data_IF_842572930056
#
_entry.id   IF_842572930056
#
_cell.length_a   1.000
_cell.length_b   1.000
_cell.length_c   1.000
_cell.angle_alpha   90.00
_cell.angle_beta   90.00
_cell.angle_gamma   90.00
#
_symmetry.space_group_name_H-M   'P 1'
#
loop_
_entity.id
_entity.type
_entity.pdbx_description
1 polymer ?
#
# COMPACT_ATOMS: atom_id res chain seq x y z
N UNK A 1 13.59 11.76 3.22
CA UNK A 1 12.10 10.81 2.82
C UNK A 1 12.26 10.38 1.08
N UNK A 2 13.34 10.55 0.01
CA UNK A 2 13.41 9.89 -1.07
C UNK A 2 14.36 8.43 -0.59
N UNK A 3 15.29 8.47 0.31
CA UNK A 3 16.14 7.30 0.70
C UNK A 3 15.27 6.38 1.38
N UNK A 4 14.46 6.83 2.42
CA UNK A 4 13.29 5.83 2.70
C UNK A 4 12.12 4.81 2.23
N UNK A 5 11.66 5.89 1.31
CA UNK A 5 10.88 4.89 0.27
C UNK A 5 11.28 3.97 -1.14
N UNK A 6 12.66 4.52 -0.85
CA UNK A 6 13.87 3.63 -1.72
C UNK A 6 13.93 2.47 -1.22
N UNK A 7 14.10 2.32 0.11
CA UNK A 7 13.92 1.31 1.03
C UNK A 7 13.36 0.88 1.41
N UNK A 8 12.01 0.78 1.36
CA UNK A 8 11.03 0.46 2.58
C UNK A 8 9.70 0.20 1.28
N UNK A 9 10.16 0.68 0.10
CA UNK A 9 9.25 0.11 -0.72
C UNK A 9 7.63 1.63 -0.67
N UNK A 10 7.87 1.99 0.57
CA UNK A 10 6.13 2.47 0.55
C UNK A 10 5.95 3.84 0.25
N UNK A 11 4.76 4.06 -0.09
CA UNK A 11 5.18 5.69 -0.57
C UNK A 11 4.95 6.79 0.14
N UNK A 12 5.60 8.42 -0.17
CA UNK A 12 5.45 8.65 1.12
C UNK A 12 4.09 8.92 2.01
N UNK A 13 3.17 9.30 1.06
CA UNK A 13 1.57 9.26 1.42
C UNK A 13 1.54 8.06 2.40
N UNK A 14 1.54 7.18 2.70
CA UNK A 14 1.66 6.18 3.45
C UNK A 14 2.17 6.29 5.19
N UNK A 15 3.96 6.69 4.47
CA UNK A 15 4.61 6.82 5.85
C UNK A 15 4.22 7.77 6.48
N UNK A 16 3.37 8.74 6.00
CA UNK A 16 3.06 10.21 6.68
C UNK A 16 1.36 9.84 7.26
N UNK A 17 0.71 8.57 7.27
CA UNK A 17 -0.43 8.15 8.07
C UNK A 17 0.19 7.21 8.16
N UNK A 18 1.46 6.28 8.66
CA UNK A 18 1.57 5.62 9.65
C UNK A 18 2.24 6.14 11.04
N UNK A 19 3.03 7.61 10.52
CA UNK A 19 3.79 8.74 11.49
C UNK A 19 1.96 9.40 12.39
N UNK A 20 1.10 9.60 11.74
CA UNK A 20 -0.16 10.48 12.15
C UNK A 20 -0.99 10.09 13.03
N UNK A 21 -1.35 8.49 12.21
CA UNK A 21 -2.55 7.91 12.79
C UNK A 21 -2.21 6.71 13.72
N UNK A 22 -0.59 6.34 13.92
CA UNK A 22 -0.13 5.20 14.81
C UNK A 22 1.08 5.73 15.35
N UNK A 23 1.51 6.87 15.36
CA UNK A 23 2.72 7.03 15.86
C UNK A 23 4.20 6.41 15.52
N UNK A 24 3.78 5.42 14.63
CA UNK A 24 5.04 4.43 14.43
C UNK A 24 6.53 4.67 14.68
N UNK A 25 6.81 6.24 14.22
CA UNK A 25 8.03 7.08 14.50
C UNK A 25 7.56 8.40 14.85
N UNK A 26 8.77 8.88 15.31
CA UNK A 26 9.10 10.46 15.64
C UNK A 26 9.87 11.21 15.31
N UNK A 27 9.85 11.06 13.54
CA UNK A 27 10.95 12.12 12.93
C UNK A 27 11.77 13.47 13.25
N UNK A 28 12.44 13.17 13.81
CA UNK A 28 13.18 14.33 13.72
C UNK A 28 12.98 15.87 12.96
N UNK A 29 12.66 16.97 12.92
CA UNK A 29 12.45 17.98 11.99
C UNK A 29 13.90 18.54 11.84
N UNK A 30 14.13 18.77 10.48
CA UNK A 30 14.95 19.38 10.05
C UNK A 30 15.37 21.31 10.28
N UNK A 31 16.33 22.06 10.56
CA UNK A 31 16.13 23.59 10.17
C UNK A 31 15.44 24.47 9.58
N UNK A 32 15.32 23.52 8.59
CA UNK A 32 14.15 23.97 6.87
C UNK A 32 12.87 22.96 7.11
N UNK A 33 12.83 22.80 8.28
CA UNK A 33 10.84 21.80 8.91
C UNK A 33 10.45 20.58 7.93
N UNK A 34 11.78 19.86 7.35
CA UNK A 34 11.78 18.39 6.26
C UNK A 34 11.65 17.51 7.24
N UNK A 35 11.26 16.36 7.33
CA UNK A 35 11.30 14.83 8.09
C UNK A 35 12.71 13.93 7.39
N UNK A 36 13.04 14.31 8.94
CA UNK A 36 14.75 13.41 8.77
C UNK A 36 14.39 12.36 9.80
N UNK A 37 14.48 11.00 9.13
CA UNK A 37 14.67 9.77 9.85
C UNK A 37 16.06 9.15 10.34
N UNK A 38 16.36 8.94 11.30
CA UNK A 38 17.43 8.27 11.78
C UNK A 38 17.52 6.75 11.17
N UNK A 39 18.77 6.36 10.92
CA UNK A 39 19.00 4.87 10.57
C UNK A 39 17.80 3.72 11.20
N UNK A 40 17.70 4.09 12.64
CA UNK A 40 16.97 3.11 12.85
C UNK A 40 15.82 3.35 12.78
N UNK A 41 15.09 4.57 12.46
CA UNK A 41 13.84 4.42 11.94
C UNK A 41 13.47 4.27 10.82
N UNK A 42 14.46 4.37 9.94
CA UNK A 42 14.77 3.81 8.53
C UNK A 42 14.42 1.83 8.76
N UNK A 43 15.05 1.62 9.22
CA UNK A 43 15.19 -0.22 9.36
C UNK A 43 13.69 -0.30 10.19
N UNK A 44 13.21 0.38 11.40
CA UNK A 44 11.93 -0.04 11.82
C UNK A 44 10.69 0.25 11.36
N UNK A 45 10.58 1.21 9.94
CA UNK A 45 9.83 1.28 8.70
C UNK A 45 10.18 -0.29 7.91
N UNK A 46 11.36 -0.58 8.02
CA UNK A 46 11.72 -1.94 7.09
C UNK A 46 11.17 -3.11 7.77
N UNK A 47 10.65 -2.97 8.76
CA UNK A 47 10.23 -4.34 9.21
C UNK A 47 8.97 -4.32 9.97
N UNK A 48 7.92 -2.96 9.80
CA UNK A 48 7.07 -2.56 9.84
C UNK A 48 6.32 -2.93 8.39
N UNK A 49 7.11 -2.19 7.12
CA UNK A 49 6.70 -2.68 5.69
C UNK A 49 6.34 -4.00 5.37
N UNK A 50 7.47 -4.78 6.21
CA UNK A 50 7.73 -6.19 5.69
C UNK A 50 6.35 -7.22 6.57
N UNK A 51 6.26 -6.77 7.68
CA UNK A 51 4.87 -7.53 8.67
C UNK A 51 3.91 -7.27 8.07
N UNK A 52 3.86 -5.76 7.60
CA UNK A 52 2.46 -5.27 6.88
C UNK A 52 2.37 -6.18 5.72
N UNK A 53 3.49 -6.49 4.68
CA UNK A 53 3.45 -7.09 3.42
C UNK A 53 3.25 -8.83 3.79
N UNK A 54 3.27 -9.17 4.96
CA UNK A 54 2.45 -10.78 5.26
C UNK A 54 1.53 -10.83 5.86
N UNK A 55 0.37 -9.79 6.24
CA UNK A 55 -1.06 -9.88 6.40
C UNK A 55 -0.93 -8.70 7.71
N UNK A 56 0.05 -8.43 7.95
CA UNK A 56 -0.29 -7.76 9.86
C UNK A 56 -0.62 -6.50 9.75
N UNK A 57 -1.85 -5.95 10.75
CA UNK A 57 -2.11 -4.83 10.65
C UNK A 57 -1.14 -3.82 11.31
N UNK A 58 -1.02 -2.61 10.72
CA UNK A 58 -0.76 -1.82 11.24
C UNK A 58 -0.86 -0.82 12.47
N UNK A 59 -1.76 -1.47 12.70
CA UNK A 59 -2.66 -0.52 13.93
C UNK A 59 -2.15 -1.64 15.11
N UNK A 60 -1.83 -2.92 15.06
CA UNK A 60 -1.11 -3.75 15.78
C UNK A 60 -0.16 -4.05 16.20
N UNK A 61 1.09 -3.99 14.77
CA UNK A 61 2.26 -3.51 14.84
C UNK A 61 3.41 -2.43 15.25
N UNK A 62 2.74 -1.00 14.87
CA UNK A 62 3.22 0.42 14.96
C UNK A 62 3.68 0.61 16.55
N UNK A 63 3.30 -0.03 17.55
CA UNK A 63 3.09 0.20 19.11
C UNK A 63 3.92 -0.50 18.99
N UNK A 64 4.69 -1.71 18.72
CA UNK A 64 5.19 -2.53 19.42
C UNK A 64 7.14 -2.30 19.59
N UNK A 65 7.18 -2.93 20.54
CA UNK A 65 8.96 -2.35 20.87
C UNK A 65 9.82 -2.98 19.70
N UNK A 66 10.53 -2.42 19.04
CA UNK A 66 11.60 -3.05 18.07
C UNK A 66 12.07 -4.58 18.27
N UNK A 67 12.23 -4.89 19.32
CA UNK A 67 12.71 -6.52 19.52
C UNK A 67 11.42 -7.58 19.66
N UNK A 68 9.98 -6.90 19.82
CA UNK A 68 8.93 -7.79 19.06
C UNK A 68 8.81 -7.68 17.35
N UNK A 69 8.77 -6.64 17.55
CA UNK A 69 9.01 -6.60 15.24
C UNK A 69 10.24 -7.61 14.81
N UNK A 70 11.36 -7.52 15.52
CA UNK A 70 12.82 -8.33 14.91
C UNK A 70 12.11 -9.94 15.27
N UNK A 71 11.66 -9.94 16.59
CA UNK A 71 10.80 -11.50 16.63
C UNK A 71 9.87 -12.30 15.48
N UNK A 72 8.93 -11.34 15.25
CA UNK A 72 7.91 -11.67 14.43
C UNK A 72 8.73 -11.45 12.98
N UNK A 73 9.17 -10.27 12.50
CA UNK A 73 9.85 -10.52 11.27
C UNK A 73 11.12 -11.86 11.14
N UNK A 74 11.62 -12.13 11.66
CA UNK A 74 12.26 -13.79 12.28
C UNK A 74 11.79 -15.18 11.84
N UNK A 75 10.12 -14.86 12.38
CA UNK A 75 9.08 -16.45 11.91
C UNK A 75 8.88 -15.83 10.69
N UNK A 76 8.75 -15.18 9.33
CA UNK A 76 8.43 -15.16 8.66
C UNK A 76 9.19 -15.46 7.74
N UNK A 77 8.93 -15.99 6.53
CA UNK A 77 9.53 -16.83 5.46
C UNK A 77 10.46 -15.40 4.16
N UNK A 78 11.56 -15.60 3.45
CA UNK A 78 12.28 -14.79 3.17
C UNK A 78 11.75 -14.16 1.68
N UNK A 79 10.89 -15.22 1.84
CA UNK A 79 9.75 -14.52 0.16
C UNK A 79 8.16 -13.75 0.66
N UNK A 80 8.19 -12.59 0.64
CA UNK A 80 7.05 -11.82 0.69
C UNK A 80 5.79 -12.55 0.07
N UNK A 81 4.55 -13.09 0.13
CA UNK A 81 3.35 -13.37 0.63
C UNK A 81 2.41 -12.45 -0.60
N UNK A 82 2.58 -12.40 -1.80
CA UNK A 82 2.18 -11.21 -2.75
C UNK A 82 0.94 -10.82 -1.68
N UNK A 83 1.08 -9.52 -1.03
CA UNK A 83 -0.40 -9.42 -0.93
C UNK A 83 -1.19 -9.07 -2.44
N UNK A 84 -2.59 -9.26 -2.11
CA UNK A 84 -3.55 -8.09 -3.17
C UNK A 84 -3.58 -6.66 -2.87
N UNK A 85 -2.57 -6.30 -3.68
CA UNK A 85 -2.30 -4.57 -3.74
C UNK A 85 -3.56 -4.09 -3.80
N UNK A 86 -4.38 -3.72 -2.48
CA UNK A 86 -5.33 -3.37 -2.77
C UNK A 86 -5.24 -1.81 -2.92
N UNK A 87 -5.54 -1.51 -4.51
CA UNK A 87 -6.03 0.05 -4.95
C UNK A 87 -4.35 0.87 -4.86
N UNK A 88 -3.20 -0.02 -5.39
CA UNK A 88 -2.45 0.73 -6.81
C UNK A 88 -2.99 0.24 -7.93
N UNK A 89 -3.43 1.78 -8.59
CA UNK A 89 -4.03 1.47 -10.26
C UNK A 89 -2.21 0.99 -10.86
N UNK A 90 -2.16 0.39 -11.11
CA UNK A 90 -1.93 -0.55 -11.81
C UNK A 90 -1.89 -1.80 -13.01
N UNK A 91 -3.43 -2.16 -13.07
CA UNK A 91 -3.83 -1.96 -14.43
C UNK A 91 -4.46 -0.98 -15.20
N UNK A 92 -4.10 -0.93 -16.60
CA UNK A 92 -4.46 0.03 -17.14
C UNK A 92 -5.93 -0.03 -17.23
N UNK A 93 -6.41 1.32 -17.14
CA UNK A 93 -7.96 1.21 -17.13
C UNK A 93 -8.93 1.07 -18.49
N UNK A 94 -7.92 1.12 -19.68
CA UNK A 94 -8.15 1.53 -20.89
C UNK A 94 -8.65 -0.04 -21.51
N UNK A 95 -8.05 -1.51 -21.23
CA UNK A 95 -8.73 -2.03 -22.06
C UNK A 95 -10.11 -2.07 -21.39
N UNK A 96 -10.44 -2.15 -19.72
CA UNK A 96 -11.81 -2.62 -19.91
C UNK A 96 -12.84 -1.42 -20.36
N UNK A 97 -12.29 0.02 -20.89
CA UNK A 97 -13.17 0.66 -21.06
C UNK A 97 -13.47 0.14 -22.47
N UNK A 98 -12.31 -0.37 -23.51
CA UNK A 98 -12.58 -0.91 -24.91
C UNK A 98 -13.68 -1.84 -24.60
N UNK A 99 -13.11 -2.99 -23.76
CA UNK A 99 -14.34 -3.93 -23.67
C UNK A 99 -15.86 -3.69 -23.28
N UNK A 100 -15.80 -2.63 -22.07
CA UNK A 100 -17.46 -2.10 -22.57
C UNK A 100 -17.81 -1.29 -23.14
N UNK A 101 -17.01 -0.63 -24.73
CA UNK A 101 -17.70 -0.36 -25.64
C UNK A 101 -17.89 -1.13 -26.61
N UNK A 102 -17.01 -2.44 -26.51
CA UNK A 102 -17.71 -3.93 -27.74
C UNK A 102 -19.12 -4.01 -26.83
N UNK A 103 -19.25 -4.00 -25.63
CA UNK A 103 -20.75 -4.77 -25.43
C UNK A 103 -21.44 -3.90 -25.53
N UNK A 104 -21.78 -2.30 -25.11
CA UNK A 104 -22.55 -1.18 -25.55
C UNK A 104 -22.69 -1.46 -27.33
N UNK A 105 -21.92 -2.06 -28.00
CA UNK A 105 -22.11 -1.38 -29.87
C UNK A 105 -22.93 -2.76 -29.88
N UNK A 106 -22.33 -4.24 -29.12
CA UNK A 106 -23.31 -5.53 -29.12
C UNK A 106 -24.74 -5.22 -28.50
N UNK A 107 -25.05 -4.28 -27.67
CA UNK A 107 -26.26 -4.60 -26.91
C UNK A 107 -26.31 -5.23 -26.11
N UNK A 108 -25.01 -5.78 -25.54
CA UNK A 108 -25.00 -6.87 -24.52
C UNK A 108 -25.06 -6.24 -23.18
N UNK A 109 -26.17 -5.86 -22.67
CA UNK A 109 -26.31 -5.10 -21.34
C UNK A 109 -26.05 -6.18 -19.81
N UNK A 110 -26.19 -7.30 -20.40
CA UNK A 110 -25.80 -8.35 -18.86
C UNK A 110 -24.49 -8.76 -18.85
N UNK A 111 -23.79 -8.60 -20.24
CA UNK A 111 -21.77 -8.39 -20.47
C UNK A 111 -21.54 -7.35 -20.00
N UNK A 112 -21.93 -6.49 -20.31
CA UNK A 112 -21.46 -4.94 -19.95
C UNK A 112 -21.30 -5.03 -18.18
N UNK A 113 -23.04 -5.78 -17.29
CA UNK A 113 -22.95 -5.52 -16.20
C UNK A 113 -21.77 -6.67 -15.41
N UNK A 114 -21.76 -7.49 -15.84
CA UNK A 114 -20.78 -8.86 -15.48
C UNK A 114 -18.89 -7.97 -15.59
N UNK A 115 -18.88 -6.93 -16.72
CA UNK A 115 -17.76 -6.58 -16.48
C UNK A 115 -17.11 -5.30 -16.12
N UNK A 116 -18.66 -4.59 -15.42
CA UNK A 116 -18.41 -3.59 -14.46
C UNK A 116 -18.70 -4.16 -13.05
N UNK A 117 -18.81 -4.95 -12.81
CA UNK A 117 -18.99 -5.62 -11.71
C UNK A 117 -17.59 -6.29 -11.31
N UNK A 118 -17.03 -7.18 -12.08
CA UNK A 118 -15.50 -6.93 -11.77
C UNK A 118 -14.60 -6.17 -12.10
N UNK A 119 -14.65 -5.25 -13.25
CA UNK A 119 -13.74 -3.54 -13.05
C UNK A 119 -14.14 -3.68 -11.77
N UNK A 120 -15.30 -2.89 -10.37
CA UNK A 120 -15.42 -2.52 -9.38
C UNK A 120 -14.76 -3.82 -8.08
N UNK A 121 -14.81 -4.94 -8.25
CA UNK A 121 -14.07 -5.93 -7.79
C UNK A 121 -11.93 -5.58 -7.82
N UNK A 122 -11.91 -5.23 -8.56
CA UNK A 122 -10.56 -5.01 -9.74
C UNK A 122 -10.16 -3.58 -8.86
N UNK A 123 -10.52 -2.63 -9.16
CA UNK A 123 -10.27 -1.06 -8.72
C UNK A 123 -11.34 -0.30 -7.91
N UNK A 124 -10.22 -0.09 -6.64
CA UNK A 124 -10.94 0.35 -5.57
C UNK A 124 -11.84 1.85 -6.01
N UNK A 125 -12.89 2.21 -5.39
CA UNK A 125 -13.56 3.40 -5.79
C UNK A 125 -13.25 4.89 -5.86
N UNK A 126 -12.11 4.67 -5.49
CA UNK A 126 -11.35 6.06 -6.13
C UNK A 126 -10.78 6.44 -7.74
N UNK A 127 -10.84 4.99 -8.23
CA UNK A 127 -10.22 4.62 -9.99
C UNK A 127 -11.86 4.69 -10.57
N UNK A 128 -12.73 4.55 -10.17
CA UNK A 128 -14.30 4.70 -10.88
C UNK A 128 -14.74 5.78 -11.14
N UNK A 129 -14.24 6.88 -10.49
CA UNK A 129 -14.73 8.43 -10.68
C UNK A 129 -14.18 9.61 -10.56
N UNK A 130 -12.86 9.30 -11.36
CA UNK A 130 -12.45 9.89 -11.82
C UNK A 130 -12.24 9.42 -13.66
#
# INVERSE_FOLDING_TARGET
MKLVVKRTGLSPHVIRVWERRYQALAPDRSPTNRRMYSEAEVARLERLARLTDFGHSISQIAQLPDADLETLVAGLPAAPQARPKLGSGQEDPLPYLEACLEKIESLDGKGLEELLDRASLAFSQQVLLE
#
